data_IF_992398649354
#
_entry.id   IF_992398649354
#
_cell.length_a   1.000
_cell.length_b   1.000
_cell.length_c   1.000
_cell.angle_alpha   90.00
_cell.angle_beta   90.00
_cell.angle_gamma   90.00
#
_symmetry.space_group_name_H-M   'P 1'
#
loop_
_entity.id
_entity.type
_entity.pdbx_description
1 polymer ?
#
# COMPACT_ATOMS: atom_id res chain seq x y z
N UNK A 1 -26.25 -24.00 51.83
CA UNK A 1 -24.84 -23.37 51.62
C UNK A 1 -25.28 -23.14 49.88
N UNK A 2 -25.16 -21.72 49.91
CA UNK A 2 -24.88 -20.79 48.64
C UNK A 2 -24.02 -21.18 48.11
N UNK A 3 -24.41 -21.65 47.06
CA UNK A 3 -23.21 -20.96 45.43
C UNK A 3 -23.85 -20.43 44.33
N UNK A 4 -23.25 -19.42 44.32
CA UNK A 4 -24.13 -18.16 43.04
C UNK A 4 -23.06 -18.85 41.99
N UNK A 5 -24.49 -18.90 40.62
CA UNK A 5 -24.30 -19.05 39.33
C UNK A 5 -23.42 -17.50 38.91
N UNK A 6 -22.32 -17.82 38.21
CA UNK A 6 -21.36 -15.87 37.59
C UNK A 6 -21.86 -16.59 36.18
N UNK A 7 -23.37 -15.82 35.33
CA UNK A 7 -23.48 -15.73 34.16
C UNK A 7 -22.17 -15.15 33.65
N UNK A 8 -21.93 -15.93 32.45
CA UNK A 8 -20.42 -15.02 31.94
C UNK A 8 -20.40 -15.34 30.27
N UNK A 9 -21.04 -14.41 30.25
CA UNK A 9 -20.93 -13.59 28.36
C UNK A 9 -20.91 -14.73 27.38
N UNK A 10 -22.34 -14.65 26.46
CA UNK A 10 -21.84 -15.47 25.21
C UNK A 10 -21.93 -13.85 24.32
N UNK A 11 -20.63 -14.01 23.93
CA UNK A 11 -20.38 -13.50 22.36
C UNK A 11 -19.72 -14.20 21.57
N UNK A 12 -20.51 -14.78 20.78
CA UNK A 12 -19.74 -15.86 19.47
C UNK A 12 -19.89 -13.83 18.51
N UNK A 13 -18.75 -13.64 17.96
CA UNK A 13 -18.38 -13.80 16.64
C UNK A 13 -17.42 -12.80 16.16
N UNK A 14 -16.18 -13.11 15.40
CA UNK A 14 -15.53 -12.83 14.45
C UNK A 14 -14.65 -13.52 14.13
N UNK A 15 -14.82 -14.41 13.18
CA UNK A 15 -13.48 -15.11 12.56
C UNK A 15 -12.47 -14.59 12.30
N UNK A 16 -11.54 -15.01 12.56
CA UNK A 16 -10.22 -14.79 12.26
C UNK A 16 -10.17 -14.65 10.60
N UNK A 17 -10.01 -14.25 9.76
CA UNK A 17 -9.95 -14.26 8.17
C UNK A 17 -9.00 -14.50 7.88
N UNK A 18 -8.06 -15.84 7.46
CA UNK A 18 -6.89 -15.62 6.69
C UNK A 18 -6.98 -15.52 5.50
N UNK A 19 -6.62 -14.08 5.21
CA UNK A 19 -6.58 -13.35 4.07
C UNK A 19 -4.90 -13.81 3.30
N UNK A 20 -4.73 -15.31 3.14
CA UNK A 20 -3.18 -15.44 2.11
C UNK A 20 -3.34 -14.33 0.73
N UNK A 21 -2.44 -13.57 1.23
CA UNK A 21 -1.42 -13.44 -0.45
C UNK A 21 -0.99 -12.30 0.24
N UNK A 22 0.49 -12.64 -0.31
CA UNK A 22 1.68 -11.71 -0.31
C UNK A 22 2.17 -11.17 1.14
N UNK A 23 3.73 -11.64 1.24
CA UNK A 23 4.47 -11.45 2.17
C UNK A 23 4.94 -9.94 1.22
N UNK A 24 4.49 -8.55 1.74
CA UNK A 24 4.70 -7.57 1.12
C UNK A 24 4.03 -6.60 2.14
N UNK A 25 2.67 -6.94 2.37
CA UNK A 25 2.31 -5.19 3.08
C UNK A 25 3.00 -5.33 4.59
N UNK A 26 3.46 -6.12 5.11
CA UNK A 26 4.01 -6.21 6.55
C UNK A 26 5.44 -5.53 6.09
N UNK A 27 6.09 -5.28 5.51
CA UNK A 27 7.94 -5.08 5.45
C UNK A 27 7.81 -3.62 4.96
N UNK A 28 7.32 -3.10 4.52
CA UNK A 28 7.03 -1.29 4.28
C UNK A 28 7.24 -1.01 5.20
N UNK A 29 8.23 0.23 5.53
CA UNK A 29 8.04 0.73 6.80
C UNK A 29 7.46 2.14 6.69
N UNK A 30 6.66 2.59 7.89
CA UNK A 30 5.68 4.00 7.64
C UNK A 30 6.08 5.03 8.66
N UNK A 31 7.61 4.86 8.62
CA UNK A 31 8.13 6.29 9.36
C UNK A 31 9.42 7.03 8.35
N UNK A 32 9.18 6.85 7.09
CA UNK A 32 9.72 7.73 5.95
C UNK A 32 9.32 9.34 6.26
N UNK A 33 10.13 10.15 6.69
CA UNK A 33 10.13 11.49 6.01
C UNK A 33 9.52 12.00 4.74
N UNK A 34 8.82 13.03 4.90
CA UNK A 34 7.75 13.39 3.64
C UNK A 34 8.99 13.56 2.53
N UNK A 35 10.22 14.50 3.06
CA UNK A 35 11.48 14.47 1.95
C UNK A 35 11.64 13.37 1.42
N UNK A 36 11.51 12.22 2.10
CA UNK A 36 12.22 10.77 1.71
C UNK A 36 11.22 10.29 0.71
N UNK A 37 10.34 9.92 0.82
CA UNK A 37 9.17 9.77 0.63
C UNK A 37 8.57 10.44 -0.91
N UNK A 38 8.97 11.56 -0.72
CA UNK A 38 8.16 12.54 -2.49
C UNK A 38 9.75 12.39 -2.84
N UNK A 39 10.86 13.15 -2.66
CA UNK A 39 12.19 12.37 -3.40
C UNK A 39 12.01 11.19 -4.14
N UNK A 40 11.80 10.14 -3.58
CA UNK A 40 11.88 8.71 -4.38
C UNK A 40 10.74 8.56 -5.03
N UNK A 41 9.85 9.09 -4.69
CA UNK A 41 8.39 9.50 -5.53
C UNK A 41 8.97 9.99 -6.85
N UNK A 42 8.90 11.29 -6.91
CA UNK A 42 9.81 12.05 -8.42
C UNK A 42 10.85 10.85 -8.90
N UNK A 43 11.70 10.12 -8.46
CA UNK A 43 12.50 9.46 -9.41
C UNK A 43 11.73 8.31 -9.92
N UNK A 44 10.78 7.21 -9.23
CA UNK A 44 9.76 6.82 -9.68
C UNK A 44 9.26 7.43 -11.27
N UNK A 45 8.70 8.46 -10.73
CA UNK A 45 7.93 9.40 -11.95
C UNK A 45 8.14 9.42 -12.78
N UNK A 46 9.80 9.96 -12.49
CA UNK A 46 10.73 10.64 -13.65
C UNK A 46 11.57 9.31 -14.49
N UNK A 47 10.90 8.00 -14.32
CA UNK A 47 11.68 6.54 -14.65
C UNK A 47 10.80 6.83 -16.20
N UNK A 48 11.83 6.56 -17.36
CA UNK A 48 11.85 6.44 -18.75
C UNK A 48 12.05 5.11 -19.39
N UNK A 49 12.02 3.95 -18.41
CA UNK A 49 11.74 2.32 -19.04
C UNK A 49 11.03 2.08 -17.93
N UNK A 50 10.92 0.89 -18.17
CA UNK A 50 9.79 -0.04 -16.92
C UNK A 50 11.24 -0.88 -16.33
N UNK A 51 12.13 -1.03 -16.45
CA UNK A 51 13.15 -0.98 -15.62
C UNK A 51 13.78 -0.43 -14.56
N UNK A 52 14.09 0.90 -15.08
CA UNK A 52 14.00 1.79 -14.12
C UNK A 52 12.91 2.27 -13.26
N UNK A 53 11.60 2.15 -13.55
CA UNK A 53 10.24 1.98 -12.97
C UNK A 53 10.34 0.72 -11.97
N UNK A 54 10.94 -0.29 -12.02
CA UNK A 54 11.00 -1.52 -11.09
C UNK A 54 11.84 -1.11 -9.72
N UNK A 55 13.14 -0.23 -10.62
CA UNK A 55 14.15 -0.27 -9.66
C UNK A 55 13.77 0.67 -8.48
N UNK A 56 12.97 1.79 -9.14
CA UNK A 56 12.67 2.86 -8.62
C UNK A 56 11.52 2.79 -7.40
N UNK A 57 10.41 2.12 -8.07
CA UNK A 57 9.31 1.10 -6.98
C UNK A 57 9.77 0.46 -5.81
N UNK A 58 10.63 -0.51 -5.93
CA UNK A 58 11.66 -1.23 -5.04
C UNK A 58 12.62 -0.28 -3.95
N UNK A 59 13.28 0.85 -4.82
CA UNK A 59 13.37 2.54 -3.85
C UNK A 59 12.15 2.60 -2.64
N UNK A 60 11.00 2.62 -3.18
CA UNK A 60 10.08 3.16 -2.14
C UNK A 60 9.71 2.46 -1.81
N UNK A 61 9.78 1.34 -1.86
CA UNK A 61 9.19 -0.22 -0.84
C UNK A 61 10.15 0.11 0.34
N UNK A 62 11.63 0.00 0.24
CA UNK A 62 12.72 0.66 1.14
C UNK A 62 12.33 1.38 1.99
N UNK A 63 12.05 2.69 1.39
CA UNK A 63 11.89 3.84 1.77
C UNK A 63 10.56 3.79 3.19
N UNK A 64 9.47 3.39 2.47
CA UNK A 64 8.07 3.69 2.37
C UNK A 64 7.42 4.62 2.62
N UNK A 65 6.38 5.30 3.77
CA UNK A 65 5.42 6.23 3.61
C UNK A 65 5.29 6.93 4.94
N UNK A 66 5.27 8.46 5.05
CA UNK A 66 4.87 8.84 6.30
C UNK A 66 4.32 8.16 7.20
N UNK A 67 4.21 8.74 7.94
CA UNK A 67 3.19 8.40 9.65
C UNK A 67 1.84 8.32 9.58
N UNK A 68 2.19 9.96 8.50
CA UNK A 68 0.61 10.34 8.58
C UNK A 68 -0.19 10.44 7.42
N UNK A 69 0.09 9.25 6.33
CA UNK A 69 -0.36 8.79 5.44
C UNK A 69 -1.71 8.43 5.66
N UNK A 70 -2.82 8.85 4.91
CA UNK A 70 -4.30 7.89 4.70
C UNK A 70 -4.06 6.33 4.79
N UNK A 71 -5.15 5.37 5.56
CA UNK A 71 -5.17 4.29 5.20
C UNK A 71 -5.41 3.54 3.38
N UNK A 72 -5.92 4.41 3.35
CA UNK A 72 -6.28 4.71 1.59
C UNK A 72 -5.38 4.45 0.67
N UNK A 73 -4.46 6.01 0.98
CA UNK A 73 -3.13 6.15 0.31
C UNK A 73 -2.37 5.17 0.65
N UNK A 74 -2.07 5.03 2.01
CA UNK A 74 -0.74 3.59 2.08
C UNK A 74 -1.28 2.26 1.45
N UNK A 75 -2.66 1.75 1.61
CA UNK A 75 -3.15 0.47 0.68
C UNK A 75 -2.76 0.93 -0.94
N UNK A 76 -2.95 1.85 -1.70
CA UNK A 76 -2.54 2.36 -3.08
C UNK A 76 -0.90 2.15 -2.94
N UNK A 77 -0.10 2.94 -1.83
CA UNK A 77 1.27 2.69 -2.12
C UNK A 77 1.18 1.18 -2.27
N UNK A 78 0.85 0.63 -1.59
CA UNK A 78 1.57 -1.31 -1.26
C UNK A 78 0.81 -1.86 -2.75
N UNK A 79 -0.37 -1.52 -2.80
CA UNK A 79 -0.67 -2.36 -4.49
C UNK A 79 0.72 -1.50 -5.92
N UNK A 80 0.59 -0.16 -5.52
CA UNK A 80 1.65 0.18 -6.81
C UNK A 80 3.10 0.26 -6.69
N UNK A 81 3.60 -0.66 -5.60
CA UNK A 81 4.64 -1.45 -5.52
C UNK A 81 4.94 -2.19 -5.76
N UNK A 82 3.43 -3.17 -4.74
CA UNK A 82 3.91 -4.68 -5.78
C UNK A 82 3.28 -5.08 -7.00
N UNK A 83 2.82 -4.22 -7.64
CA UNK A 83 2.21 -4.30 -9.18
C UNK A 83 3.48 -4.08 -9.50
N UNK A 84 4.14 -2.79 -9.71
CA UNK A 84 5.32 -2.81 -10.73
C UNK A 84 6.16 -3.55 -10.11
N UNK A 85 6.79 -4.13 -8.81
CA UNK A 85 7.68 -5.13 -8.55
C UNK A 85 7.64 -6.51 -8.92
N UNK A 86 6.06 -6.86 -8.94
CA UNK A 86 6.06 -8.42 -9.39
C UNK A 86 5.26 -8.28 -11.01
N UNK A 87 5.74 -7.35 -11.64
CA UNK A 87 5.43 -7.58 -13.10
C UNK A 87 6.62 -7.76 -14.00
N UNK A 88 6.49 -8.97 -14.74
CA UNK A 88 7.64 -8.96 -15.63
C UNK A 88 8.01 -8.00 -17.18
N UNK A 89 7.56 -7.32 -17.09
CA UNK A 89 7.20 -6.36 -18.28
C UNK A 89 6.25 -4.95 -18.39
N UNK A 90 6.78 -3.94 -18.78
CA UNK A 90 5.69 -2.97 -18.85
C UNK A 90 4.58 -2.89 -19.90
N UNK A 91 4.17 -4.17 -20.41
CA UNK A 91 3.18 -4.54 -20.88
C UNK A 91 2.23 -5.83 -20.50
N UNK A 92 3.06 -6.38 -19.08
CA UNK A 92 2.28 -7.04 -18.32
C UNK A 92 1.57 -6.06 -17.14
N UNK A 93 2.68 -5.06 -16.80
CA UNK A 93 2.29 -3.79 -15.88
C UNK A 93 0.54 -3.64 -16.16
N UNK A 94 0.88 -3.00 -17.56
CA UNK A 94 -0.37 -2.48 -18.17
C UNK A 94 -1.42 -3.11 -18.59
N UNK A 95 -1.07 -4.70 -18.56
CA UNK A 95 -2.25 -5.35 -18.21
C UNK A 95 -2.66 -5.77 -16.55
N UNK A 96 -2.19 -5.71 -15.74
CA UNK A 96 -2.76 -5.80 -14.44
C UNK A 96 -3.64 -4.19 -13.64
N UNK A 97 -2.90 -3.13 -14.60
CA UNK A 97 -3.80 -1.94 -14.79
C UNK A 97 -4.94 -2.31 -14.99
N UNK A 98 -5.05 -2.31 -16.23
CA UNK A 98 -6.12 -2.58 -16.87
C UNK A 98 -7.52 -3.56 -16.44
N UNK A 99 -6.91 -4.35 -15.01
CA UNK A 99 -7.83 -5.19 -14.29
C UNK A 99 -7.71 -5.40 -12.74
N UNK A 100 -7.41 -3.31 -12.46
CA UNK A 100 -7.93 -3.30 -10.92
C UNK A 100 -9.21 -3.31 -10.66
N UNK A 101 -9.66 -3.79 -9.53
CA UNK A 101 -10.42 -3.85 -8.66
C UNK A 101 -10.91 -2.11 -8.39
N UNK A 102 -12.61 -2.42 -8.32
CA UNK A 102 -12.69 -1.20 -7.24
C UNK A 102 -12.13 -0.23 -6.38
N UNK A 103 -12.12 -1.10 -5.79
CA UNK A 103 -11.23 -1.15 -4.13
C UNK A 103 -9.76 -0.42 -4.36
N UNK A 104 -8.92 -1.37 -4.92
CA UNK A 104 -7.58 -1.10 -5.79
C UNK A 104 -7.85 0.67 -6.83
N UNK A 105 -8.49 0.55 -7.07
CA UNK A 105 -9.03 2.10 -7.97
C UNK A 105 -9.11 2.98 -6.99
N UNK A 106 -9.71 3.10 -6.06
CA UNK A 106 -9.71 4.14 -5.11
C UNK A 106 -8.42 4.35 -3.97
N UNK A 107 -7.91 3.17 -3.54
CA UNK A 107 -6.85 3.11 -3.19
C UNK A 107 -5.52 4.15 -4.12
N UNK A 108 -5.28 3.94 -5.11
CA UNK A 108 -4.49 4.54 -5.91
C UNK A 108 -4.80 6.10 -6.13
N UNK A 109 -6.07 6.22 -6.63
CA UNK A 109 -6.74 7.81 -6.33
C UNK A 109 -6.43 8.34 -4.98
N UNK A 110 -6.48 7.98 -3.49
CA UNK A 110 -6.41 8.22 -1.99
C UNK A 110 -4.54 8.42 -2.72
N UNK A 111 -4.31 7.78 -2.95
CA UNK A 111 -2.55 8.00 -2.72
C UNK A 111 -1.76 8.88 -3.69
N UNK A 112 -2.66 8.98 -4.74
CA UNK A 112 -2.37 9.92 -5.63
C UNK A 112 -3.00 11.29 -5.24
N UNK A 113 -4.14 11.86 -4.64
CA UNK A 113 -4.40 12.67 -3.70
C UNK A 113 -3.63 13.19 -3.03
N UNK A 114 -3.08 12.50 -1.65
CA UNK A 114 -2.35 12.40 -1.00
C UNK A 114 -0.58 12.89 -1.56
N UNK A 115 -0.47 12.64 -2.63
CA UNK A 115 1.21 13.09 -3.21
C UNK A 115 1.05 14.26 -3.36
N UNK A 116 -0.58 14.68 -4.30
CA UNK A 116 -0.08 16.08 -4.58
C UNK A 116 -0.50 17.07 -3.32
N UNK A 117 -0.99 16.94 -2.32
CA UNK A 117 -1.06 17.63 -0.90
C UNK A 117 0.13 17.73 -0.55
N UNK A 118 1.16 16.78 -0.36
CA UNK A 118 2.07 16.42 0.33
C UNK A 118 3.55 16.72 -0.45
N UNK A 119 3.65 16.71 -1.38
CA UNK A 119 4.49 16.58 -2.18
C UNK A 119 5.13 18.04 -3.42
N UNK A 120 3.83 18.68 -2.98
CA UNK A 120 3.70 20.00 -4.02
C UNK A 120 3.89 19.74 -5.17
N UNK A 121 3.65 18.54 -6.21
CA UNK A 121 3.42 18.33 -7.58
C UNK A 121 2.77 18.86 -8.31
N UNK A 122 2.38 20.31 -8.34
CA UNK A 122 1.65 21.42 -8.77
C UNK A 122 1.93 21.32 -10.20
#
# INVERSE_FOLDING_TARGET
>A
MRWSVVVGGVLASVTLSPILVGCGQADIPTNASTRDFCGEGEKFSASTSFKEGVAAAEKLGEVGTPKNITAGARAGFVELVERVTGSDSGADFKKKQAKLTKAEATHLADLNEYIQKTCDLS
#
